data_IF_951748370904
#
_entry.id   IF_951748370904
#
_cell.length_a   1.000
_cell.length_b   1.000
_cell.length_c   1.000
_cell.angle_alpha   90.00
_cell.angle_beta   90.00
_cell.angle_gamma   90.00
#
_symmetry.space_group_name_H-M   'P 1'
#
loop_
_entity.id
_entity.type
_entity.pdbx_description
1 polymer ?
#
# COMPACT_ATOMS: atom_id res chain seq x y z
N UNK A 1 -13.68 12.90 -28.07
CA UNK A 1 -13.41 11.86 -26.98
C UNK A 1 -12.34 11.32 -26.93
N UNK A 2 -11.60 10.62 -28.10
CA UNK A 2 -10.38 9.84 -28.16
C UNK A 2 -9.06 10.46 -27.86
N UNK A 3 -9.09 12.29 -27.81
CA UNK A 3 -7.96 12.39 -27.44
C UNK A 3 -7.63 12.89 -26.57
N UNK A 4 -9.12 12.97 -25.67
CA UNK A 4 -9.22 13.27 -24.06
C UNK A 4 -8.88 12.18 -23.48
N UNK A 5 -8.70 11.14 -23.62
CA UNK A 5 -8.41 9.63 -23.65
C UNK A 5 -7.34 9.27 -23.04
N UNK A 6 -6.89 9.56 -24.69
CA UNK A 6 -5.21 9.46 -24.90
C UNK A 6 -4.36 10.38 -24.15
N UNK A 7 -4.42 11.89 -23.96
CA UNK A 7 -3.97 12.66 -23.15
C UNK A 7 -3.79 12.82 -21.61
N UNK A 8 -5.17 11.68 -20.81
CA UNK A 8 -5.26 11.22 -19.80
C UNK A 8 -3.84 10.66 -19.52
N UNK A 9 -4.32 9.46 -20.23
CA UNK A 9 -3.59 8.30 -19.83
C UNK A 9 -1.92 8.38 -20.01
N UNK A 10 -1.50 9.36 -20.89
CA UNK A 10 -0.53 9.36 -21.32
C UNK A 10 -0.02 10.38 -20.36
N UNK A 11 -0.45 11.51 -19.71
CA UNK A 11 -0.22 12.06 -18.18
C UNK A 11 -0.38 11.03 -17.23
N UNK A 12 -1.05 10.34 -16.97
CA UNK A 12 -0.64 9.03 -15.71
C UNK A 12 0.40 8.29 -15.61
N UNK A 13 1.06 7.79 -17.17
CA UNK A 13 2.34 7.38 -17.61
C UNK A 13 3.56 8.01 -17.47
N UNK A 14 3.45 9.43 -17.25
CA UNK A 14 4.21 10.36 -17.28
C UNK A 14 4.44 10.36 -15.58
N UNK A 15 3.21 10.54 -14.71
CA UNK A 15 3.33 10.65 -13.13
C UNK A 15 3.99 9.36 -13.06
N UNK A 16 3.63 8.07 -13.21
CA UNK A 16 4.21 7.13 -12.54
C UNK A 16 5.75 7.17 -13.52
N UNK A 17 6.14 7.59 -14.41
CA UNK A 17 7.41 7.38 -14.92
C UNK A 17 8.38 8.19 -13.66
N UNK A 18 7.65 8.59 -13.50
CA UNK A 18 8.32 10.15 -12.51
C UNK A 18 8.52 9.97 -11.22
N UNK A 19 7.62 8.80 -10.59
CA UNK A 19 7.14 8.11 -9.58
C UNK A 19 8.19 7.08 -9.57
N UNK A 20 8.63 6.27 -10.22
CA UNK A 20 9.84 4.78 -10.21
C UNK A 20 11.46 5.45 -10.33
N UNK A 21 11.46 7.02 -11.05
CA UNK A 21 12.84 7.64 -11.33
C UNK A 21 13.19 8.56 -9.95
N UNK A 22 11.55 8.41 -8.76
CA UNK A 22 12.40 8.94 -7.05
C UNK A 22 12.19 10.54 -7.70
N UNK A 23 11.75 11.14 -8.24
CA UNK A 23 11.16 12.57 -8.73
C UNK A 23 10.26 12.62 -7.47
N UNK A 24 9.01 11.75 -7.64
CA UNK A 24 8.13 12.05 -6.11
C UNK A 24 8.46 10.96 -5.86
N UNK A 25 8.19 11.14 -4.57
CA UNK A 25 7.91 9.87 -3.43
C UNK A 25 6.93 9.36 -2.95
N UNK A 26 5.61 9.87 -3.45
CA UNK A 26 4.33 10.05 -3.47
C UNK A 26 3.37 9.41 -4.41
N UNK A 27 2.87 8.03 -4.41
CA UNK A 27 2.02 7.90 -5.92
C UNK A 27 0.47 7.69 -5.29
N UNK A 28 -0.54 8.47 -5.35
CA UNK A 28 -1.82 7.79 -4.91
C UNK A 28 -2.58 7.52 -7.13
N UNK A 29 -3.41 6.45 -6.18
CA UNK A 29 -3.64 5.83 -7.53
C UNK A 29 -4.85 4.63 -6.79
N UNK A 30 -5.73 4.69 -7.87
CA UNK A 30 -6.92 3.83 -7.88
C UNK A 30 -6.54 2.19 -8.69
N UNK A 31 -7.12 1.33 -8.30
CA UNK A 31 -7.18 0.11 -8.95
C UNK A 31 -7.11 -0.33 -10.71
N UNK A 32 -7.63 0.61 -10.94
CA UNK A 32 -8.20 0.88 -12.27
C UNK A 32 -6.91 1.24 -12.92
N UNK A 33 -5.69 2.01 -12.34
CA UNK A 33 -4.47 2.39 -12.95
C UNK A 33 -3.39 1.59 -12.21
N UNK A 34 -3.41 -0.05 -11.53
CA UNK A 34 -2.80 -0.72 -10.64
C UNK A 34 -2.65 -2.14 -11.31
N UNK A 35 -3.56 -2.13 -12.07
CA UNK A 35 -4.21 -3.94 -13.02
C UNK A 35 -2.88 -3.36 -14.40
N UNK A 36 -2.33 -2.93 -14.52
CA UNK A 36 -1.00 -2.08 -15.81
C UNK A 36 0.15 -1.85 -15.05
N UNK A 37 0.44 -0.88 -14.39
CA UNK A 37 1.55 -0.57 -13.75
C UNK A 37 1.87 -1.39 -12.38
N UNK A 38 2.99 -1.86 -13.21
CA UNK A 38 4.13 -2.59 -12.13
C UNK A 38 4.28 -1.37 -11.45
N UNK A 39 4.00 -1.40 -9.91
CA UNK A 39 5.24 -0.75 -9.39
C UNK A 39 6.02 -1.89 -8.15
N UNK A 40 7.27 -1.72 -8.49
CA UNK A 40 8.22 -2.54 -7.68
C UNK A 40 9.05 -1.48 -6.93
N UNK A 41 9.39 -1.88 -5.76
CA UNK A 41 10.04 -1.24 -4.61
C UNK A 41 9.16 0.28 -4.05
N UNK A 42 8.28 -0.31 -3.42
CA UNK A 42 7.72 0.63 -2.45
C UNK A 42 8.26 0.03 -1.13
N UNK A 43 8.60 1.09 -0.12
CA UNK A 43 9.01 0.78 1.76
C UNK A 43 7.11 0.27 1.91
N UNK A 44 6.48 1.36 1.69
CA UNK A 44 5.41 1.60 2.48
C UNK A 44 3.97 1.50 1.29
N UNK A 45 3.14 0.52 2.16
CA UNK A 45 1.49 0.40 1.12
C UNK A 45 0.52 1.10 1.79
N UNK A 46 -0.26 1.82 1.48
CA UNK A 46 -1.88 2.38 2.23
C UNK A 46 -2.67 2.19 1.34
N UNK A 47 -3.61 1.64 1.78
CA UNK A 47 -5.24 1.41 1.28
C UNK A 47 -6.04 2.23 1.94
N UNK A 48 -6.38 3.50 1.50
CA UNK A 48 -7.05 4.21 2.02
C UNK A 48 -8.50 3.60 1.88
N UNK A 49 -8.84 3.17 1.20
CA UNK A 49 -9.98 2.02 1.12
C UNK A 49 -10.06 0.47 1.02
N UNK A 50 -10.41 -0.13 1.50
CA UNK A 50 -10.39 -1.70 1.39
C UNK A 50 -10.78 -2.44 0.22
N UNK A 51 -9.76 -2.94 -0.01
CA UNK A 51 -9.86 -3.99 -1.14
C UNK A 51 -10.98 -4.54 -0.73
N UNK A 52 -12.04 -4.71 -2.07
CA UNK A 52 -13.14 -5.91 -2.44
C UNK A 52 -12.94 -7.50 -1.99
N UNK A 53 -11.62 -8.19 -1.83
CA UNK A 53 -11.31 -9.35 -1.71
C UNK A 53 -10.03 -9.19 -1.19
N UNK A 54 -9.78 -10.57 -0.73
CA UNK A 54 -8.25 -10.89 0.05
C UNK A 54 -7.32 -11.15 -0.87
N UNK A 55 -7.75 -11.43 -2.18
CA UNK A 55 -6.82 -11.58 -3.62
C UNK A 55 -6.20 -10.33 -3.85
N UNK A 56 -7.46 -9.53 -4.01
CA UNK A 56 -6.99 -8.26 -4.13
C UNK A 56 -6.23 -7.51 -3.45
N UNK A 57 -6.49 -7.84 -1.79
CA UNK A 57 -5.51 -6.83 -1.34
C UNK A 57 -3.83 -7.29 -0.80
N UNK A 58 -3.89 -9.07 -1.10
CA UNK A 58 -2.72 -9.63 -1.58
C UNK A 58 -1.76 -8.78 -2.23
N UNK A 59 -2.78 -8.34 -3.68
CA UNK A 59 -2.07 -7.97 -5.06
C UNK A 59 -1.52 -6.98 -4.48
N UNK A 60 -2.42 -5.87 -3.65
CA UNK A 60 -1.71 -4.59 -3.47
C UNK A 60 -0.51 -4.28 -2.71
N UNK A 61 -0.08 -5.28 -1.61
CA UNK A 61 0.63 -5.10 -0.55
C UNK A 61 1.87 -6.19 -0.66
N UNK A 62 1.66 -6.65 -2.09
CA UNK A 62 2.84 -7.81 -2.42
C UNK A 62 3.78 -6.28 -3.33
N UNK A 63 3.82 -5.44 -3.87
CA UNK A 63 4.07 -4.18 -4.03
C UNK A 63 5.39 -3.64 -3.26
N UNK A 64 5.18 -4.13 -1.79
CA UNK A 64 6.34 -3.76 -0.72
C UNK A 64 6.80 -5.17 -0.42
N UNK A 65 8.41 -4.95 -0.29
CA UNK A 65 8.93 -5.92 0.02
C UNK A 65 9.53 -7.34 -0.58
N UNK A 66 9.65 -6.80 -1.54
CA UNK A 66 10.28 -7.75 -2.89
C UNK A 66 11.88 -7.72 -2.55
N UNK A 67 12.49 -8.88 -2.62
CA UNK A 67 13.80 -9.56 -2.39
C UNK A 67 14.41 -9.41 -0.87
N UNK A 68 13.18 -10.16 0.10
CA UNK A 68 13.47 -10.22 1.32
C UNK A 68 13.79 -8.53 2.06
N UNK A 69 13.65 -7.79 1.43
CA UNK A 69 13.15 -6.02 2.14
C UNK A 69 12.20 -5.93 2.69
N UNK A 70 12.32 -5.35 3.85
CA UNK A 70 11.49 -5.08 4.98
C UNK A 70 10.19 -4.02 4.22
N UNK A 71 8.94 -4.63 4.30
CA UNK A 71 7.83 -3.92 3.58
C UNK A 71 6.64 -3.34 4.93
N UNK A 72 6.09 -2.35 4.62
CA UNK A 72 5.29 -1.90 5.77
C UNK A 72 3.62 -1.94 4.66
N UNK A 73 2.58 -2.68 5.26
CA UNK A 73 1.08 -2.32 4.78
C UNK A 73 0.34 -1.72 5.66
N UNK A 74 -0.31 -0.83 5.35
CA UNK A 74 -1.33 0.24 6.21
C UNK A 74 -2.37 -0.11 5.57
N UNK A 75 -3.47 -0.37 6.58
CA UNK A 75 -5.05 -0.41 5.86
C UNK A 75 -6.39 0.30 6.91
N UNK A 76 -6.98 0.92 6.04
CA UNK A 76 -7.66 1.40 6.61
C UNK A 76 -9.02 0.81 6.68
N UNK A 77 -10.30 0.91 8.20
CA UNK A 77 -11.09 0.17 8.29
C UNK A 77 -11.94 0.64 8.79
N UNK A 78 -13.05 1.58 8.03
CA UNK A 78 -14.21 1.82 8.40
C UNK A 78 -15.35 1.36 8.82
N UNK A 79 -15.63 0.73 7.76
CA UNK A 79 -17.22 -0.43 7.91
C UNK A 79 -16.72 -1.67 8.30
N UNK A 80 -18.07 -2.29 9.25
CA UNK A 80 -17.76 -4.10 9.48
C UNK A 80 -18.02 -4.65 8.11
N UNK A 81 -18.44 -4.89 6.83
CA UNK A 81 -17.53 -5.17 5.50
C UNK A 81 -16.07 -4.93 5.43
N UNK A 82 -15.37 -4.22 5.75
CA UNK A 82 -14.34 -3.93 5.68
C UNK A 82 -13.60 -4.71 6.90
N UNK A 83 -13.97 -4.70 7.73
CA UNK A 83 -13.43 -5.88 9.20
C UNK A 83 -13.93 -7.35 8.58
N UNK A 84 -15.04 -7.36 8.11
CA UNK A 84 -15.18 -9.17 7.39
C UNK A 84 -14.12 -9.58 6.29
N UNK A 85 -13.67 -8.15 5.52
CA UNK A 85 -12.48 -8.58 4.46
C UNK A 85 -10.92 -8.67 5.29
N UNK A 86 -11.13 -8.19 5.75
CA UNK A 86 -9.88 -8.39 7.10
C UNK A 86 -9.47 -9.70 7.45
N UNK A 87 -10.68 -9.80 8.25
CA UNK A 87 -10.54 -11.02 9.11
C UNK A 87 -10.20 -12.63 7.91
N UNK A 88 -10.68 -12.26 6.68
CA UNK A 88 -10.73 -13.02 5.50
C UNK A 88 -9.27 -13.27 4.92
N UNK A 89 -8.24 -12.20 4.86
CA UNK A 89 -6.94 -11.97 4.79
C UNK A 89 -6.53 -12.88 5.38
N UNK A 90 -6.78 -12.55 7.06
CA UNK A 90 -5.86 -13.12 8.16
C UNK A 90 -5.92 -14.57 8.18
N UNK A 91 -7.72 -14.99 7.55
CA UNK A 91 -7.74 -16.47 7.60
C UNK A 91 -6.83 -17.34 6.78
N UNK A 92 -7.00 -16.15 5.63
CA UNK A 92 -6.80 -16.93 4.33
C UNK A 92 -5.63 -17.30 3.93
N UNK A 93 -4.28 -16.01 4.60
CA UNK A 93 -3.03 -16.48 4.28
C UNK A 93 -2.28 -16.33 6.02
N UNK A 94 -3.03 -16.98 6.95
CA UNK A 94 -2.54 -17.00 8.50
C UNK A 94 -1.65 -16.33 8.73
N UNK A 95 -1.97 -14.91 9.10
CA UNK A 95 -1.38 -13.51 8.79
C UNK A 95 -1.91 -12.58 10.28
N UNK A 96 -1.35 -12.37 11.30
CA UNK A 96 -1.88 -11.64 12.26
C UNK A 96 -1.64 -10.33 11.74
N UNK A 97 -2.80 -9.71 12.00
CA UNK A 97 -3.04 -7.76 11.22
C UNK A 97 -3.32 -7.36 12.53
N UNK A 98 -2.42 -6.75 12.68
CA UNK A 98 -2.56 -6.03 14.40
C UNK A 98 -2.80 -4.53 14.41
N UNK A 99 -3.58 -3.52 14.66
CA UNK A 99 -4.00 -2.33 15.11
C UNK A 99 -2.49 -1.83 15.37
N UNK A 100 -2.43 -0.51 14.81
CA UNK A 100 -1.26 0.43 14.52
C UNK A 100 -0.60 0.85 15.97
N UNK A 101 0.24 0.61 16.62
CA UNK A 101 0.82 1.03 17.44
C UNK A 101 1.20 2.52 17.54
N UNK A 102 0.83 3.37 18.65
CA UNK A 102 0.77 4.90 18.57
C UNK A 102 2.96 5.22 18.43
N UNK A 103 3.41 4.53 18.44
CA UNK A 103 4.64 4.41 17.81
C UNK A 103 5.12 2.97 17.24
N UNK A 104 6.14 3.75 16.02
CA UNK A 104 6.35 2.37 14.87
C UNK A 104 7.91 3.10 14.87
N UNK A 105 8.58 1.83 14.95
CA UNK A 105 9.99 2.40 14.22
C UNK A 105 10.60 2.10 13.29
N UNK A 106 11.22 3.35 12.68
CA UNK A 106 11.58 3.23 10.89
C UNK A 106 12.11 2.07 10.65
N UNK A 107 13.13 1.17 11.76
CA UNK A 107 14.03 0.24 11.63
C UNK A 107 13.14 -1.20 11.30
N UNK A 108 12.00 -1.39 11.53
CA UNK A 108 10.68 -2.10 11.43
C UNK A 108 10.62 -2.25 9.65
N UNK A 109 10.55 -1.64 9.05
CA UNK A 109 9.95 -1.39 7.77
C UNK A 109 11.01 -0.64 6.52
N UNK A 110 11.86 -0.04 7.34
CA UNK A 110 13.14 0.64 6.37
C UNK A 110 14.50 -0.28 6.77
N UNK A 111 15.23 -0.43 5.48
CA UNK A 111 16.94 -0.77 5.79
C UNK A 111 17.44 0.56 5.41
N UNK A 112 17.13 1.32 4.90
CA UNK A 112 17.79 2.42 4.69
C UNK A 112 17.19 3.73 5.81
N UNK A 113 18.46 4.34 6.61
CA UNK A 113 18.42 5.28 7.28
C UNK A 113 17.65 6.69 7.11
N UNK A 114 17.41 6.97 5.89
CA UNK A 114 17.19 8.56 5.65
C UNK A 114 15.27 8.15 4.99
N UNK A 115 14.26 7.45 5.08
CA UNK A 115 13.18 7.35 4.75
C UNK A 115 12.21 8.52 5.18
N UNK A 116 12.36 10.16 5.42
CA UNK A 116 11.36 11.15 6.11
C UNK A 116 10.61 10.54 5.82
N UNK A 117 9.38 10.40 6.13
CA UNK A 117 7.92 10.68 6.19
C UNK A 117 7.00 10.67 6.93
N UNK A 118 7.07 11.83 7.37
CA UNK A 118 6.38 12.56 8.18
C UNK A 118 4.75 13.05 7.48
N UNK A 119 3.82 12.00 8.22
CA UNK A 119 2.57 12.48 7.90
C UNK A 119 2.04 12.64 9.34
N UNK A 120 1.90 13.74 9.66
CA UNK A 120 1.29 13.98 10.98
C UNK A 120 -0.02 13.76 11.06
N UNK A 121 -0.57 12.64 12.63
CA UNK A 121 -1.79 12.19 12.72
C UNK A 121 -2.72 13.79 12.33
N UNK A 122 -3.75 13.26 11.77
CA UNK A 122 -5.34 13.53 12.32
C UNK A 122 -6.60 13.33 11.53
N UNK A 123 -7.29 12.35 12.45
CA UNK A 123 -8.46 12.08 12.51
C UNK A 123 -8.74 10.56 12.75
N UNK A 124 -9.51 10.42 14.00
CA UNK A 124 -9.67 9.38 14.38
C UNK A 124 -10.79 8.12 13.21
N UNK A 125 -9.95 7.26 13.32
CA UNK A 125 -10.70 5.92 12.67
C UNK A 125 -9.42 5.16 12.76
N UNK A 126 -9.65 3.67 12.84
CA UNK A 126 -8.93 2.81 13.09
C UNK A 126 -8.02 2.26 12.43
N UNK A 127 -6.78 2.24 12.80
CA UNK A 127 -5.75 2.12 11.53
C UNK A 127 -5.07 1.17 11.71
N UNK A 128 -5.05 -0.03 10.97
CA UNK A 128 -4.41 -1.76 10.90
C UNK A 128 -3.31 -1.82 9.87
N UNK A 129 -2.10 -2.11 11.36
CA UNK A 129 -1.09 -2.52 10.00
C UNK A 129 -0.96 -4.27 9.79
N UNK A 130 -0.18 -4.32 8.55
CA UNK A 130 -0.51 -5.82 8.08
C UNK A 130 1.00 -5.86 7.94
N UNK A 131 2.03 -7.06 8.77
CA UNK A 131 3.49 -7.32 8.62
C UNK A 131 2.97 -8.02 7.44
N UNK A 132 3.62 -7.74 5.82
CA UNK A 132 4.02 -8.41 5.16
C UNK A 132 4.85 -9.49 5.54
N UNK A 133 4.50 -10.89 5.85
CA UNK A 133 5.25 -12.22 6.64
C UNK A 133 6.34 -12.22 5.37
N UNK A 134 7.35 -12.36 6.05
CA UNK A 134 8.38 -12.77 5.42
C UNK A 134 8.31 -14.15 5.83
N UNK A 135 8.26 -15.34 5.89
CA UNK A 135 8.26 -16.61 5.71
C UNK A 135 9.58 -17.17 4.77
N UNK A 136 10.65 -17.55 5.58
CA UNK A 136 11.84 -18.14 4.96
C UNK A 136 11.50 -18.62 3.17
#
# INVERSE_FOLDING_TARGET
MIWAVLSALCSLLTRYKGFKEGHKRILVATDLVGRGIDIERVNIVINYDMPDSADTYLHRVGRAGRFGTKGLAITFVSSASDSDVLNQVQARFEVDIKELPEQIDTSTYSMISSCLLMLFFYLNHFLVVARAGSNA
#
